data_IF_543467463827
#
_entry.id   IF_543467463827
#
_cell.length_a   1.000
_cell.length_b   1.000
_cell.length_c   1.000
_cell.angle_alpha   90.00
_cell.angle_beta   90.00
_cell.angle_gamma   90.00
#
_symmetry.space_group_name_H-M   'P 1'
#
loop_
_entity.id
_entity.type
_entity.pdbx_description
1 polymer ?
#
# COMPACT_ATOMS: atom_id res chain seq x y z
N UNK A 1 14.66 -28.30 4.40
CA UNK A 1 13.64 -27.71 5.35
C UNK A 1 12.14 -29.22 5.78
N UNK A 2 12.62 -28.97 6.70
CA UNK A 2 12.06 -30.19 8.06
C UNK A 2 10.61 -29.96 7.98
N UNK A 3 9.80 -31.27 7.80
CA UNK A 3 8.34 -31.30 7.97
C UNK A 3 7.81 -30.66 8.85
N UNK A 4 8.24 -30.19 9.83
CA UNK A 4 7.55 -29.15 11.28
C UNK A 4 7.65 -27.95 11.33
N UNK A 5 8.18 -27.57 10.07
CA UNK A 5 8.13 -25.83 9.68
C UNK A 5 6.89 -25.51 9.19
N UNK A 6 6.38 -26.18 8.66
CA UNK A 6 5.46 -26.27 7.63
C UNK A 6 3.90 -26.61 8.08
N UNK A 7 4.41 -27.43 9.41
CA UNK A 7 2.69 -27.64 10.33
C UNK A 7 2.75 -26.50 11.41
N UNK A 8 4.08 -25.60 11.60
CA UNK A 8 4.06 -24.36 12.72
C UNK A 8 3.38 -23.39 12.02
N UNK A 9 4.05 -23.10 10.53
CA UNK A 9 3.23 -22.07 10.06
C UNK A 9 1.96 -22.16 9.82
N UNK A 10 1.63 -23.43 9.40
CA UNK A 10 -0.18 -23.39 8.91
C UNK A 10 -0.98 -23.38 10.17
N UNK A 11 -0.15 -24.16 11.62
CA UNK A 11 -1.17 -23.46 12.64
C UNK A 11 -1.28 -22.03 13.01
N UNK A 12 -0.34 -21.24 12.57
CA UNK A 12 -0.42 -19.61 13.00
C UNK A 12 -0.83 -19.15 12.24
N UNK A 13 -1.23 -19.62 10.95
CA UNK A 13 -2.41 -18.44 10.10
C UNK A 13 -3.77 -18.29 10.57
N UNK A 14 -4.56 -19.09 11.19
CA UNK A 14 -5.89 -18.80 11.68
C UNK A 14 -5.78 -17.83 12.44
N UNK A 15 -4.77 -17.67 13.48
CA UNK A 15 -4.76 -16.86 14.51
C UNK A 15 -4.16 -15.73 14.21
N UNK A 16 -3.42 -15.31 12.99
CA UNK A 16 -2.80 -13.80 12.38
C UNK A 16 -4.07 -13.20 11.15
N UNK A 17 -4.90 -14.39 10.75
CA UNK A 17 -5.95 -13.76 10.41
C UNK A 17 -7.13 -13.17 10.92
N UNK A 18 -7.28 -13.77 12.43
CA UNK A 18 -7.92 -13.35 13.41
C UNK A 18 -8.12 -12.23 13.85
N UNK A 19 -6.37 -11.88 14.12
CA UNK A 19 -5.69 -10.56 14.56
C UNK A 19 -6.12 -9.70 13.35
N UNK A 20 -6.05 -9.80 12.58
CA UNK A 20 -5.84 -8.92 10.84
C UNK A 20 -7.43 -7.84 10.85
N UNK A 21 -8.66 -9.14 10.85
CA UNK A 21 -9.64 -8.72 11.14
C UNK A 21 -10.25 -7.71 12.35
N UNK A 22 -9.59 -7.77 13.28
CA UNK A 22 -9.63 -7.16 14.11
C UNK A 22 -8.86 -5.81 14.30
N UNK A 23 -8.09 -5.81 13.51
CA UNK A 23 -7.35 -4.80 13.39
C UNK A 23 -7.62 -4.07 12.19
N UNK A 24 -8.53 -4.22 11.22
CA UNK A 24 -8.99 -3.57 10.03
C UNK A 24 -10.49 -3.05 10.79
N UNK A 25 -11.12 -4.06 11.75
CA UNK A 25 -12.20 -2.85 12.22
C UNK A 25 -11.97 -2.31 13.21
N UNK A 26 -10.49 -1.92 13.75
CA UNK A 26 -10.53 -0.92 14.81
C UNK A 26 -10.19 0.13 13.32
N UNK A 27 -9.09 0.01 12.42
CA UNK A 27 -8.41 1.00 11.74
C UNK A 27 -9.15 1.68 10.49
N UNK A 28 -10.13 1.23 9.33
CA UNK A 28 -10.86 1.12 8.78
C UNK A 28 -12.15 0.77 8.91
N UNK A 29 -12.98 1.78 7.59
CA UNK A 29 -14.00 2.03 7.33
C UNK A 29 -14.55 0.63 6.79
N UNK A 30 -14.68 -0.65 7.52
CA UNK A 30 -14.56 -2.12 6.75
C UNK A 30 -16.35 -1.98 7.04
N UNK A 31 -17.18 -1.17 7.68
CA UNK A 31 -18.95 -1.32 7.61
C UNK A 31 -19.37 -0.07 5.70
N UNK A 32 -18.01 0.35 5.16
CA UNK A 32 -18.89 0.70 4.12
C UNK A 32 -19.00 -0.54 3.03
N UNK A 33 -18.15 -1.66 2.97
CA UNK A 33 -18.57 -2.63 1.97
C UNK A 33 -19.65 -3.29 2.61
N UNK A 34 -20.43 -4.11 1.84
CA UNK A 34 -21.71 -4.42 2.11
C UNK A 34 -20.71 -6.11 2.69
N UNK A 35 -21.99 -6.98 3.52
CA UNK A 35 -21.18 -8.65 3.81
C UNK A 35 -20.83 -9.15 2.68
N UNK A 36 -21.27 -9.20 1.56
CA UNK A 36 -21.10 -10.00 0.56
C UNK A 36 -19.90 -9.83 -0.19
N UNK A 37 -20.19 -8.51 -0.11
CA UNK A 37 -18.46 -8.01 -0.51
C UNK A 37 -17.11 -7.71 0.47
N UNK A 38 -17.53 -8.17 2.03
CA UNK A 38 -16.48 -8.29 2.79
C UNK A 38 -16.25 -10.10 2.62
N UNK A 39 -17.48 -10.73 2.65
CA UNK A 39 -17.01 -12.25 1.80
C UNK A 39 -16.26 -12.66 0.80
N UNK A 40 -16.27 -11.82 -0.32
CA UNK A 40 -15.30 -11.88 -1.55
C UNK A 40 -14.24 -11.40 -1.24
N UNK A 41 -13.99 -10.55 -0.56
CA UNK A 41 -12.51 -10.68 -0.11
C UNK A 41 -11.51 -11.29 0.80
N UNK A 42 -12.12 -12.71 0.98
CA UNK A 42 -11.83 -14.00 1.39
C UNK A 42 -10.38 -14.39 1.59
N UNK A 43 -10.09 -15.70 2.31
CA UNK A 43 -8.79 -15.95 2.97
C UNK A 43 -7.43 -16.34 1.71
N UNK A 44 -7.72 -15.65 0.34
CA UNK A 44 -7.17 -15.95 -0.58
C UNK A 44 -6.40 -14.53 -1.38
N UNK A 45 -7.48 -13.85 -0.64
CA UNK A 45 -7.04 -12.18 -1.56
C UNK A 45 -5.90 -11.71 -0.71
N UNK A 46 -5.62 -11.98 0.24
CA UNK A 46 -4.08 -11.47 1.76
C UNK A 46 -3.32 -12.06 1.12
N UNK A 47 -2.76 -12.22 0.12
CA UNK A 47 -1.56 -12.13 -0.38
C UNK A 47 -0.97 -10.98 -1.08
N UNK A 48 0.51 -11.21 -0.35
CA UNK A 48 1.10 -9.85 -0.10
C UNK A 48 1.64 -9.49 -1.73
N UNK A 49 1.20 -8.14 -2.55
CA UNK A 49 1.58 -7.59 -3.48
C UNK A 49 0.24 -8.02 -4.53
N UNK A 50 -0.95 -8.90 -3.95
CA UNK A 50 -2.03 -8.61 -4.78
C UNK A 50 -3.16 -7.28 -4.82
N UNK A 51 -3.65 -7.27 -5.99
CA UNK A 51 -4.64 -6.29 -6.02
C UNK A 51 -5.62 -6.86 -6.26
N UNK A 52 -6.96 -5.59 -5.79
CA UNK A 52 -8.04 -5.84 -5.65
C UNK A 52 -8.51 -4.95 -5.79
N UNK A 53 -9.23 -4.33 -7.04
CA UNK A 53 -10.27 -3.96 -7.78
C UNK A 53 -11.77 -3.43 -7.20
N UNK A 54 -11.80 -2.28 -6.09
CA UNK A 54 -13.10 -1.56 -5.73
C UNK A 54 -13.80 -0.86 -6.46
N UNK A 55 -14.95 -1.25 -7.10
CA UNK A 55 -15.85 -0.22 -7.85
C UNK A 55 -16.72 0.64 -6.37
N UNK A 56 -17.27 1.52 -6.86
CA UNK A 56 -18.17 2.67 -5.81
C UNK A 56 -19.36 2.19 -5.19
N UNK A 57 -19.54 2.07 -4.04
CA UNK A 57 -20.93 1.60 -3.38
C UNK A 57 -22.37 2.32 -4.66
N UNK A 58 -23.08 0.71 -4.82
CA UNK A 58 -24.31 0.55 -5.02
C UNK A 58 -23.52 0.43 -6.87
N UNK A 59 -22.69 0.26 -7.09
CA UNK A 59 -22.45 -0.41 -8.92
C UNK A 59 -22.86 -1.80 -8.58
N UNK A 60 -22.77 -2.14 -9.87
CA UNK A 60 -23.53 -2.94 -10.46
C UNK A 60 -22.04 -4.28 -10.91
N UNK A 61 -21.29 -3.49 -10.87
CA UNK A 61 -19.65 -4.39 -10.86
C UNK A 61 -19.66 -5.13 -9.57
N UNK A 62 -18.64 -6.05 -9.79
CA UNK A 62 -18.00 -6.72 -8.40
C UNK A 62 -16.54 -6.24 -7.73
N UNK A 63 -16.45 -6.51 -6.82
CA UNK A 63 -14.63 -6.75 -6.55
C UNK A 63 -14.41 -7.35 -7.65
N UNK A 64 -12.76 -7.01 -8.32
CA UNK A 64 -12.45 -7.98 -8.74
C UNK A 64 -10.64 -7.73 -8.19
N UNK A 65 -9.86 -9.33 -8.00
CA UNK A 65 -8.98 -9.73 -7.57
C UNK A 65 -7.61 -9.99 -8.43
N UNK A 66 -6.91 -9.95 -8.43
CA UNK A 66 -5.64 -9.60 -9.13
C UNK A 66 -4.65 -10.14 -8.36
N UNK A 67 -3.56 -11.37 -8.61
CA UNK A 67 -3.06 -12.05 -8.03
C UNK A 67 -1.75 -11.21 -8.02
N UNK A 68 -1.06 -10.40 -9.12
CA UNK A 68 0.23 -9.62 -8.88
C UNK A 68 -0.01 -8.77 -9.54
N UNK A 69 0.75 -7.44 -9.51
CA UNK A 69 0.92 -6.45 -10.26
C UNK A 69 1.12 -6.34 -12.21
N UNK A 70 1.94 -8.07 -12.35
CA UNK A 70 1.62 -7.90 -13.82
C UNK A 70 0.46 -8.59 -14.31
N UNK A 71 -0.98 -9.35 -13.58
CA UNK A 71 -1.82 -9.64 -13.92
C UNK A 71 -2.88 -8.13 -13.49
N UNK A 72 -2.70 -7.86 -12.86
CA UNK A 72 -3.41 -6.25 -12.65
C UNK A 72 -3.13 -5.25 -13.71
N UNK A 73 -1.67 -5.08 -14.16
CA UNK A 73 -1.24 -3.84 -15.27
C UNK A 73 -1.62 -4.66 -16.42
N UNK A 74 -2.05 -6.42 -17.20
CA UNK A 74 -2.67 -6.86 -18.20
C UNK A 74 -3.93 -6.22 -18.48
N UNK A 75 -5.26 -6.39 -17.08
CA UNK A 75 -6.48 -6.56 -17.34
C UNK A 75 -6.78 -4.80 -17.19
N UNK A 76 -5.86 -4.39 -15.97
CA UNK A 76 -6.37 -2.88 -15.53
C UNK A 76 -5.51 -1.47 -15.86
N UNK A 77 -4.39 -1.52 -16.36
CA UNK A 77 -3.43 -0.86 -17.09
C UNK A 77 -3.56 0.22 -17.12
N UNK A 78 -4.78 0.30 -18.59
CA UNK A 78 -5.06 1.34 -19.47
C UNK A 78 -6.63 1.84 -18.57
N UNK A 79 -7.27 1.18 -17.37
CA UNK A 79 -8.10 2.18 -17.15
C UNK A 79 -8.20 1.95 -15.62
N UNK A 80 -7.32 2.03 -15.06
CA UNK A 80 -6.67 2.16 -13.45
C UNK A 80 -6.93 3.65 -13.55
N UNK A 81 -7.35 4.57 -12.41
CA UNK A 81 -7.38 5.39 -11.88
C UNK A 81 -7.03 5.94 -10.85
N UNK A 82 -6.88 5.10 -10.27
CA UNK A 82 -6.55 6.01 -8.10
C UNK A 82 -5.96 4.36 -7.95
N UNK A 83 -5.27 4.43 -7.61
CA UNK A 83 -4.37 3.22 -6.19
C UNK A 83 -4.51 3.93 -4.95
N UNK A 84 -4.61 3.11 -4.07
CA UNK A 84 -4.53 3.16 -2.71
C UNK A 84 -3.60 1.72 -2.02
N UNK A 85 -2.74 2.12 -0.76
CA UNK A 85 -2.23 1.25 -0.53
C UNK A 85 -2.68 1.94 1.98
N UNK A 86 -2.96 0.61 2.31
CA UNK A 86 -3.47 0.36 3.32
C UNK A 86 -2.08 0.29 4.07
N UNK A 87 -2.03 0.53 5.58
CA UNK A 87 -0.93 0.39 6.77
C UNK A 87 -0.34 -0.85 6.90
N UNK A 88 0.74 -1.57 7.30
CA UNK A 88 1.34 -2.39 8.00
C UNK A 88 0.18 -3.00 8.70
N UNK A 89 0.08 -4.72 8.23
CA UNK A 89 -0.91 -5.27 9.25
C UNK A 89 -2.28 -5.12 8.62
N UNK A 90 -3.01 -4.78 7.33
CA UNK A 90 -3.77 -4.11 6.74
C UNK A 90 -4.20 -5.60 5.95
N UNK A 91 -5.36 -6.20 6.11
CA UNK A 91 -5.76 -7.38 5.21
C UNK A 91 -6.09 -6.92 4.18
N UNK A 92 -6.63 -8.10 2.92
CA UNK A 92 -7.05 -7.63 1.99
C UNK A 92 -8.47 -6.74 2.22
N UNK A 93 -9.32 -6.87 3.08
CA UNK A 93 -10.39 -6.46 4.19
C UNK A 93 -10.00 -5.38 4.28
N UNK A 94 -9.17 -4.28 4.79
CA UNK A 94 -8.48 -3.12 5.32
C UNK A 94 -8.40 -2.59 4.25
N UNK A 95 -7.66 -2.92 3.42
CA UNK A 95 -6.91 -2.71 1.67
C UNK A 95 -8.22 -2.24 1.09
N UNK A 96 -9.27 -3.02 0.34
CA UNK A 96 -10.50 -2.83 -0.26
C UNK A 96 -11.46 -1.83 0.75
N UNK A 97 -11.25 -1.68 2.22
CA UNK A 97 -12.27 -0.40 2.62
C UNK A 97 -11.53 1.03 2.58
N UNK A 98 -10.83 1.48 2.64
CA UNK A 98 -9.75 2.24 2.16
C UNK A 98 -9.96 2.61 0.47
N UNK A 99 -10.16 1.68 -0.32
CA UNK A 99 -10.28 1.60 -1.79
C UNK A 99 -11.66 2.14 -1.71
N UNK A 100 -12.62 1.21 -1.33
CA UNK A 100 -13.90 1.76 -0.86
C UNK A 100 -14.07 3.38 -0.88
N UNK A 101 -13.69 3.76 0.10
CA UNK A 101 -13.66 5.10 0.76
C UNK A 101 -13.47 5.96 -0.39
N UNK A 102 -12.17 5.77 -0.95
CA UNK A 102 -12.16 6.43 -2.31
C UNK A 102 -13.07 6.24 -3.55
N UNK A 103 -13.26 5.45 -3.40
CA UNK A 103 -14.13 4.65 -4.71
C UNK A 103 -15.82 5.76 -4.60
N UNK A 104 -16.28 5.62 -3.59
CA UNK A 104 -17.38 6.71 -3.35
C UNK A 104 -16.68 8.12 -3.38
N UNK A 105 -15.87 8.48 -2.97
CA UNK A 105 -15.23 9.87 -3.07
C UNK A 105 -15.83 10.76 -4.74
N UNK A 106 -15.25 9.71 -5.56
CA UNK A 106 -15.37 10.08 -6.85
C UNK A 106 -15.88 9.60 -7.85
N UNK A 107 -17.07 8.27 -7.42
CA UNK A 107 -17.46 7.58 -8.14
C UNK A 107 -16.87 6.93 -9.24
N UNK A 108 -15.63 6.68 -9.08
CA UNK A 108 -14.41 5.63 -9.68
C UNK A 108 -13.97 3.68 -9.47
N UNK A 109 -13.53 3.74 -10.05
CA UNK A 109 -13.08 1.99 -9.65
C UNK A 109 -11.43 2.25 -8.82
N UNK A 110 -11.53 1.56 -7.83
CA UNK A 110 -10.03 2.56 -7.16
C UNK A 110 -9.35 0.76 -6.98
N UNK A 111 -8.16 0.83 -7.55
CA UNK A 111 -7.56 -0.40 -7.26
C UNK A 111 -6.44 -0.21 -5.30
N UNK A 112 -6.71 -1.32 -4.91
CA UNK A 112 -5.71 -1.41 -3.46
C UNK A 112 -5.29 -2.43 -3.37
N UNK A 113 -3.68 -1.95 -3.25
CA UNK A 113 -2.24 -2.64 -3.15
C UNK A 113 -2.84 -3.92 -1.49
N UNK A 114 -2.28 -5.03 -1.25
CA UNK A 114 -2.16 -5.44 -0.30
C UNK A 114 -1.04 -5.60 -0.26
N UNK A 115 -1.10 -4.82 1.11
CA UNK A 115 0.48 -4.84 2.05
C UNK A 115 0.58 -6.01 3.10
N UNK A 116 1.92 -6.20 2.69
CA UNK A 116 1.75 -8.24 3.89
C UNK A 116 2.91 -8.39 4.49
N UNK A 117 3.44 -6.61 4.80
CA UNK A 117 4.79 -6.66 5.97
C UNK A 117 4.52 -7.37 7.40
N UNK A 118 5.15 -8.22 7.34
CA UNK A 118 4.19 -9.20 8.63
C UNK A 118 4.29 -8.27 9.92
N UNK A 119 3.08 -8.62 10.31
CA UNK A 119 3.28 -8.02 11.41
C UNK A 119 3.98 -8.60 12.63
N UNK A 120 4.61 -9.79 12.47
CA UNK A 120 5.51 -10.31 13.24
C UNK A 120 6.90 -10.09 13.04
N UNK A 121 7.35 -9.35 11.96
CA UNK A 121 9.05 -8.64 11.70
C UNK A 121 8.56 -7.08 12.00
N UNK A 122 7.69 -6.42 11.88
CA UNK A 122 7.37 -5.18 12.20
C UNK A 122 6.80 -5.10 13.96
N UNK A 123 6.72 -6.38 14.43
CA UNK A 123 6.40 -6.21 15.97
C UNK A 123 7.94 -6.88 16.85
N UNK A 124 8.63 -7.70 15.96
CA UNK A 124 9.48 -8.14 17.04
C UNK A 124 10.67 -7.09 16.87
N UNK A 125 10.27 -6.38 15.87
CA UNK A 125 11.36 -5.13 15.13
C UNK A 125 11.07 -3.68 16.02
N UNK A 126 10.08 -3.13 15.83
CA UNK A 126 9.37 -2.17 16.21
C UNK A 126 8.61 -1.72 17.28
N UNK A 127 8.44 -3.33 18.27
CA UNK A 127 8.21 -2.87 19.34
C UNK A 127 9.88 -2.97 20.36
N UNK A 128 10.27 -3.09 19.85
CA UNK A 128 11.87 -2.90 20.86
C UNK A 128 12.87 -2.10 20.44
N UNK A 129 13.38 -1.71 19.44
CA UNK A 129 13.64 -0.86 17.95
C UNK A 129 12.89 0.59 17.43
N UNK A 130 12.05 0.22 16.89
CA UNK A 130 11.26 1.55 16.33
C UNK A 130 10.96 2.63 17.59
N UNK A 131 10.21 2.00 18.63
CA UNK A 131 9.66 2.71 19.59
C UNK A 131 10.40 3.50 20.61
N UNK A 132 11.75 4.28 20.23
CA UNK A 132 12.82 4.80 21.38
C UNK A 132 13.91 5.05 20.87
N UNK A 133 14.07 5.46 19.82
CA UNK A 133 15.37 6.25 19.32
C UNK A 133 15.29 6.84 17.77
N UNK A 134 15.18 8.35 17.37
CA UNK A 134 14.64 9.49 17.09
C UNK A 134 14.96 8.55 15.61
N UNK A 135 14.02 8.91 14.62
CA UNK A 135 13.57 8.46 13.19
C UNK A 135 13.91 9.89 12.21
N UNK A 136 15.47 9.78 11.84
CA UNK A 136 15.43 10.24 10.56
C UNK A 136 16.59 10.05 9.55
N UNK A 137 17.43 9.03 10.16
CA UNK A 137 18.94 8.64 9.71
C UNK A 137 18.83 7.04 9.22
N UNK A 138 18.30 6.04 10.15
CA UNK A 138 18.39 4.43 10.28
C UNK A 138 17.20 4.03 9.24
N UNK A 139 16.02 5.09 8.25
CA UNK A 139 15.47 4.12 7.22
C UNK A 139 16.17 4.29 5.72
N UNK A 140 16.86 5.28 5.87
CA UNK A 140 17.54 6.13 4.37
C UNK A 140 19.22 4.85 4.14
N UNK A 141 19.51 4.76 5.44
CA UNK A 141 20.77 3.88 5.12
C UNK A 141 20.32 2.22 5.36
N UNK A 142 19.24 2.05 6.18
CA UNK A 142 18.89 0.38 6.37
C UNK A 142 18.70 -0.18 4.77
N UNK A 143 17.93 0.84 4.14
CA UNK A 143 17.06 0.02 3.20
C UNK A 143 18.15 0.33 1.79
N UNK A 144 18.88 1.25 1.93
CA UNK A 144 20.20 1.35 0.89
C UNK A 144 21.20 0.23 1.20
N UNK A 145 21.36 -0.32 2.09
CA UNK A 145 23.10 -0.80 2.53
C UNK A 145 22.17 -2.13 2.05
N UNK A 146 20.69 -2.77 2.19
CA UNK A 146 20.38 -3.57 1.82
C UNK A 146 20.29 -3.95 -0.01
N UNK A 147 19.49 -2.83 -0.59
CA UNK A 147 19.38 -2.87 -2.33
C UNK A 147 20.75 -3.27 -2.49
N UNK A 148 21.75 -2.59 -2.39
CA UNK A 148 23.01 -2.80 -2.43
C UNK A 148 23.47 -4.51 -2.33
N UNK A 149 23.53 -4.84 -0.91
CA UNK A 149 23.65 -6.01 -0.75
C UNK A 149 22.93 -7.52 -1.53
N UNK A 150 21.55 -7.03 -2.49
CA UNK A 150 21.48 -7.83 -3.09
C UNK A 150 21.48 -7.48 -4.71
N UNK A 151 21.64 -6.08 -4.71
CA UNK A 151 22.28 -6.10 -6.58
C UNK A 151 23.99 -6.58 -6.51
N UNK A 152 24.48 -6.53 -5.35
CA UNK A 152 25.39 -7.65 -4.92
C UNK A 152 25.70 -8.99 -5.78
N UNK A 153 24.03 -9.56 -5.49
CA UNK A 153 24.02 -11.24 -5.26
C UNK A 153 23.54 -11.78 -6.62
N UNK A 154 23.17 -10.62 -7.26
CA UNK A 154 22.23 -10.69 -8.27
C UNK A 154 22.77 -10.99 -9.50
N UNK A 155 24.50 -10.78 -10.11
CA UNK A 155 25.15 -10.92 -10.94
C UNK A 155 25.75 -12.15 -10.71
N UNK A 156 25.18 -13.05 -11.66
CA UNK A 156 25.16 -14.63 -12.34
C UNK A 156 26.67 -15.00 -12.58
N UNK A 157 27.03 -16.05 -11.79
CA UNK A 157 28.42 -16.60 -11.82
C UNK A 157 27.55 -18.08 -13.33
N UNK A 158 28.02 -18.26 -14.39
CA UNK A 158 27.79 -18.86 -15.41
C UNK A 158 27.65 -20.30 -14.86
N UNK A 159 26.55 -20.89 -14.78
CA UNK A 159 26.11 -22.14 -14.62
C UNK A 159 26.14 -22.96 -15.97
N UNK A 160 26.80 -24.49 -15.65
CA UNK A 160 26.83 -25.45 -16.88
C UNK A 160 25.09 -26.50 -16.47
N UNK A 161 25.11 -26.73 -17.89
CA UNK A 161 23.41 -27.28 -18.08
C UNK A 161 23.21 -28.97 -17.56
N UNK A 162 22.16 -29.69 -17.08
CA UNK A 162 21.79 -30.92 -17.31
C UNK A 162 20.11 -30.67 -16.79
N UNK A 163 19.53 -31.48 -17.56
CA UNK A 163 17.94 -31.46 -17.99
C UNK A 163 17.44 -32.42 -17.38
N UNK A 164 16.06 -32.06 -16.87
CA UNK A 164 15.03 -32.99 -16.71
C UNK A 164 14.35 -33.20 -15.24
N UNK A 165 12.67 -32.72 -15.49
CA UNK A 165 12.40 -33.17 -13.85
C UNK A 165 11.01 -32.19 -13.85
N UNK A 166 9.89 -32.64 -14.08
CA UNK A 166 8.52 -32.04 -14.33
C UNK A 166 7.93 -31.69 -13.22
N UNK A 167 7.36 -30.50 -13.62
CA UNK A 167 6.66 -29.18 -13.02
C UNK A 167 5.58 -29.39 -11.98
N UNK A 168 5.65 -29.88 -10.86
CA UNK A 168 5.02 -29.59 -9.77
C UNK A 168 4.80 -28.28 -9.54
N UNK A 169 3.41 -27.86 -9.42
CA UNK A 169 3.42 -26.12 -9.23
C UNK A 169 3.72 -25.96 -7.82
N UNK A 170 4.71 -25.15 -7.16
CA UNK A 170 5.44 -24.61 -6.36
C UNK A 170 4.83 -23.52 -6.02
N UNK A 171 3.79 -23.37 -5.00
CA UNK A 171 3.98 -21.78 -4.19
C UNK A 171 5.16 -21.10 -4.30
N UNK A 172 4.79 -20.13 -4.69
CA UNK A 172 6.08 -18.90 -4.65
C UNK A 172 6.50 -18.81 -3.37
N UNK A 173 7.83 -19.18 -3.00
CA UNK A 173 8.07 -17.66 -1.42
C UNK A 173 7.78 -16.61 -1.45
N UNK A 174 6.71 -16.42 -0.76
CA UNK A 174 6.44 -14.47 -0.89
C UNK A 174 7.63 -13.76 -0.16
N UNK A 175 8.27 -13.32 -1.16
CA UNK A 175 9.60 -12.60 -1.25
C UNK A 175 9.00 -11.33 -0.20
N UNK A 176 9.63 -10.95 0.82
CA UNK A 176 9.54 -9.78 1.62
C UNK A 176 9.76 -8.20 0.51
N UNK A 177 9.52 -8.27 -0.08
CA UNK A 177 9.30 -7.26 -0.99
C UNK A 177 8.01 -6.79 -1.98
N UNK A 178 7.03 -7.78 -2.39
CA UNK A 178 5.96 -7.72 -3.38
C UNK A 178 5.23 -6.92 -3.07
N UNK A 179 4.97 -6.36 -2.08
CA UNK A 179 4.01 -4.95 -2.07
C UNK A 179 5.06 -3.43 -2.87
N UNK A 180 6.31 -3.73 -2.09
CA UNK A 180 7.22 -2.26 -2.78
C UNK A 180 7.40 -2.62 -4.41
N UNK A 181 8.00 -3.80 -4.52
CA UNK A 181 7.85 -4.34 -6.10
C UNK A 181 6.77 -4.02 -6.73
N UNK A 182 5.62 -4.41 -6.64
CA UNK A 182 4.27 -3.84 -6.90
C UNK A 182 4.25 -2.78 -7.32
N UNK A 183 4.22 -1.51 -6.53
CA UNK A 183 3.99 -0.25 -6.25
C UNK A 183 5.56 0.35 -7.21
N UNK A 184 6.64 0.00 -7.50
CA UNK A 184 7.68 0.35 -8.13
C UNK A 184 7.45 -0.25 -9.41
N UNK A 185 6.82 -1.53 -9.93
CA UNK A 185 6.57 -1.52 -11.16
C UNK A 185 5.39 -1.20 -12.06
N UNK A 186 4.62 -0.42 -11.10
CA UNK A 186 3.25 0.53 -11.36
C UNK A 186 4.24 1.79 -11.87
N UNK A 187 4.46 2.53 -10.87
CA UNK A 187 5.40 3.77 -11.21
C UNK A 187 5.94 3.72 -12.82
N UNK A 188 6.60 2.76 -12.63
CA UNK A 188 7.63 2.12 -14.20
C UNK A 188 6.55 2.25 -14.98
N UNK A 189 5.39 1.41 -14.91
CA UNK A 189 4.84 1.29 -15.96
C UNK A 189 3.87 2.41 -16.51
N UNK A 190 4.02 3.39 -15.77
CA UNK A 190 3.14 4.52 -15.66
C UNK A 190 1.94 5.08 -16.28
N UNK A 191 0.97 3.74 -15.90
CA UNK A 191 -0.61 4.20 -16.23
C UNK A 191 -0.76 4.93 -17.08
N UNK A 192 -1.87 4.96 -18.15
CA UNK A 192 -1.69 6.43 -18.91
C UNK A 192 -3.24 7.40 -18.10
N UNK A 193 -3.95 6.63 -17.34
CA UNK A 193 -4.78 7.20 -16.58
C UNK A 193 -4.64 7.28 -15.18
N UNK A 194 -3.95 7.00 -14.77
CA UNK A 194 -3.39 7.02 -13.41
C UNK A 194 -3.48 8.31 -12.62
N UNK A 195 -4.08 8.50 -11.96
CA UNK A 195 -4.04 9.90 -11.44
C UNK A 195 -3.94 10.30 -9.78
N UNK A 196 -4.26 9.15 -9.01
CA UNK A 196 -4.48 9.78 -7.85
C UNK A 196 -3.71 8.14 -7.07
N UNK A 197 -2.89 8.22 -5.88
CA UNK A 197 -2.20 7.10 -5.05
C UNK A 197 -2.40 7.81 -3.74
N UNK A 198 -3.17 7.19 -3.11
CA UNK A 198 -3.31 7.30 -1.72
C UNK A 198 -2.76 6.20 -0.48
N UNK A 199 -2.13 6.88 0.35
CA UNK A 199 -1.91 5.74 1.24
C UNK A 199 -2.05 6.15 2.88
N UNK A 200 -2.06 5.39 4.14
CA UNK A 200 -2.81 5.41 4.55
C UNK A 200 -1.48 4.76 6.00
N UNK A 201 -1.52 5.65 6.71
CA UNK A 201 0.15 5.14 8.01
C UNK A 201 0.62 4.76 7.21
N UNK A 202 1.27 3.21 7.61
CA UNK A 202 2.86 2.94 7.20
C UNK A 202 2.56 2.70 5.61
N UNK A 203 1.54 2.85 4.75
CA UNK A 203 1.41 2.66 3.53
C UNK A 203 1.70 4.15 3.03
N UNK A 204 1.89 5.01 3.56
CA UNK A 204 2.10 6.49 3.31
C UNK A 204 3.81 6.26 3.09
N UNK A 205 3.98 5.86 3.99
CA UNK A 205 5.84 5.45 4.04
C UNK A 205 6.21 4.27 2.68
N UNK A 206 5.47 3.42 2.54
CA UNK A 206 5.59 2.49 1.04
C UNK A 206 5.85 3.54 -0.05
N UNK A 207 4.56 4.06 -0.38
CA UNK A 207 4.40 5.28 -1.14
C UNK A 207 5.84 6.30 -1.55
N UNK A 208 5.53 7.02 0.13
CA UNK A 208 6.88 7.69 -0.01
C UNK A 208 8.39 6.69 -0.46
N UNK A 209 8.63 5.58 0.29
CA UNK A 209 10.23 5.33 -0.42
C UNK A 209 9.97 4.99 -2.01
N UNK A 210 8.38 3.97 -2.65
CA UNK A 210 8.71 4.10 -3.84
C UNK A 210 8.46 5.19 -4.87
N UNK A 211 8.29 6.44 -4.61
CA UNK A 211 8.14 7.04 -5.24
C UNK A 211 9.42 8.00 -5.47
N UNK A 212 10.20 8.16 -4.11
CA UNK A 212 11.54 8.45 -4.05
C UNK A 212 12.28 7.51 -5.45
N UNK A 213 12.30 5.99 -5.03
CA UNK A 213 13.32 5.14 -5.43
C UNK A 213 13.00 5.56 -7.47
N UNK A 214 11.72 5.61 -7.31
CA UNK A 214 11.25 5.98 -9.22
C UNK A 214 11.75 7.29 -9.66
N UNK A 215 11.62 8.32 -8.85
CA UNK A 215 12.35 9.69 -9.66
C UNK A 215 14.10 9.37 -8.77
N UNK A 216 14.62 8.92 -8.64
CA UNK A 216 15.88 8.65 -8.38
C UNK A 216 16.55 7.65 -9.65
N UNK A 217 15.56 6.89 -9.76
CA UNK A 217 15.58 6.04 -11.33
C UNK A 217 16.20 6.69 -12.51
N UNK A 218 14.65 7.84 -12.52
CA UNK A 218 14.87 8.59 -13.56
C UNK A 218 15.64 9.56 -13.92
N UNK A 219 16.16 10.38 -12.59
CA UNK A 219 17.07 11.23 -12.59
C UNK A 219 18.53 10.82 -13.10
N UNK A 220 19.02 9.44 -12.74
CA UNK A 220 19.97 8.33 -12.94
C UNK A 220 19.84 8.31 -14.61
N UNK A 221 18.61 8.34 -15.35
CA UNK A 221 18.65 7.70 -17.02
C UNK A 221 18.59 9.19 -17.16
N UNK A 222 18.57 10.23 -17.00
CA UNK A 222 18.44 11.80 -17.61
C UNK A 222 17.19 11.25 -18.01
N UNK A 223 15.87 10.64 -17.71
CA UNK A 223 14.28 10.63 -18.30
C UNK A 223 13.47 11.61 -16.80
N UNK A 224 12.26 11.58 -18.02
CA UNK A 224 11.31 12.17 -16.89
C UNK A 224 10.09 11.26 -17.32
N UNK A 225 8.76 11.42 -16.51
CA UNK A 225 7.62 10.85 -16.28
C UNK A 225 6.64 11.39 -16.18
N UNK A 226 5.98 11.30 -17.05
CA UNK A 226 4.20 11.89 -16.93
C UNK A 226 3.61 11.62 -15.45
N UNK A 227 3.78 10.90 -14.73
CA UNK A 227 3.50 10.92 -13.14
C UNK A 227 3.88 12.60 -12.31
N UNK A 228 4.98 13.05 -13.05
CA UNK A 228 5.24 14.13 -12.32
C UNK A 228 4.55 15.25 -12.13
N UNK A 229 3.86 15.17 -13.19
CA UNK A 229 2.58 16.60 -13.61
C UNK A 229 1.05 15.73 -13.21
N UNK A 230 1.11 14.24 -13.32
CA UNK A 230 -0.49 14.21 -13.50
C UNK A 230 -1.03 13.15 -12.17
N UNK A 231 0.07 12.95 -11.26
CA UNK A 231 -0.33 12.16 -10.23
C UNK A 231 -0.42 13.00 -8.74
N UNK A 232 -1.93 12.73 -8.52
CA UNK A 232 -1.66 13.10 -7.05
C UNK A 232 -1.77 12.07 -6.12
N UNK A 233 -0.52 12.61 -4.95
CA UNK A 233 -0.16 12.07 -4.32
C UNK A 233 -0.74 12.38 -2.71
N UNK A 234 -1.52 11.65 -1.96
CA UNK A 234 -2.48 11.69 -0.73
C UNK A 234 -1.53 10.87 0.08
N UNK A 235 -1.32 11.61 1.27
CA UNK A 235 -1.23 10.86 2.65
C UNK A 235 -2.35 11.36 3.77
N UNK A 236 -2.62 9.97 4.19
CA UNK A 236 -3.60 9.92 5.46
C UNK A 236 -3.04 9.52 6.70
N UNK A 237 -2.71 10.48 7.92
CA UNK A 237 -1.99 9.47 9.16
C UNK A 237 -0.82 9.53 9.61
N UNK A 238 0.26 9.65 8.33
CA UNK A 238 1.67 10.31 8.12
C UNK A 238 2.08 11.79 7.00
N UNK A 239 2.97 12.10 8.16
CA UNK A 239 3.66 13.44 6.61
C UNK A 239 4.90 12.75 6.29
N UNK A 240 5.47 12.53 5.00
CA UNK A 240 6.29 12.04 4.94
C UNK A 240 6.96 13.34 3.63
N UNK A 241 8.21 12.73 3.37
CA UNK A 241 9.00 13.63 2.81
C UNK A 241 9.29 12.98 1.30
N UNK A 242 7.73 13.57 0.23
CA UNK A 242 7.34 12.94 -0.98
C UNK A 242 8.27 13.68 -1.57
N UNK A 243 9.01 13.46 -2.87
CA UNK A 243 10.12 13.72 -3.96
C UNK A 243 9.34 15.40 -4.48
N UNK A 244 9.80 16.13 -4.34
CA UNK A 244 9.32 17.46 -4.96
C UNK A 244 8.96 17.24 -6.23
N UNK A 245 9.53 16.46 -7.07
CA UNK A 245 9.15 16.40 -8.43
C UNK A 245 7.67 15.88 -8.70
N UNK A 246 7.23 15.36 -8.03
CA UNK A 246 5.84 15.03 -8.24
C UNK A 246 5.21 16.46 -7.79
N UNK A 247 4.43 17.11 -8.63
CA UNK A 247 3.77 18.18 -8.21
C UNK A 247 2.13 18.29 -7.46
N UNK A 248 1.55 17.21 -7.36
CA UNK A 248 0.62 17.04 -6.21
C UNK A 248 0.69 16.24 -5.48
N UNK A 249 1.18 17.06 -4.36
CA UNK A 249 1.41 16.18 -2.54
C UNK A 249 -0.05 16.86 -1.75
N UNK A 250 -0.35 16.20 -1.01
CA UNK A 250 -1.51 16.59 -0.14
C UNK A 250 -1.72 15.52 0.91
N UNK A 251 -1.19 16.05 2.33
CA UNK A 251 -0.75 15.23 3.10
C UNK A 251 -2.00 15.67 3.90
N UNK A 252 -2.49 14.84 5.06
CA UNK A 252 -3.45 14.49 6.25
C UNK A 252 -3.10 14.30 7.18
N UNK A 253 -2.96 14.53 8.35
CA UNK A 253 -3.09 14.52 9.37
C UNK A 253 -4.28 14.42 10.86
N UNK A 254 -4.90 13.55 11.35
CA UNK A 254 -5.69 14.16 12.16
C UNK A 254 -5.10 15.36 13.95
N UNK A 255 -6.15 15.65 13.52
CA UNK A 255 -5.67 17.10 14.92
C UNK A 255 -5.21 16.46 16.12
N UNK A 256 -6.16 15.40 16.26
CA UNK A 256 -5.80 14.44 18.23
C UNK A 256 -4.50 13.16 17.62
N UNK A 257 -4.33 13.27 16.20
CA UNK A 257 -3.53 11.92 15.90
C UNK A 257 -1.78 11.41 16.41
N UNK A 258 -1.93 11.53 17.91
CA UNK A 258 -0.62 11.61 18.37
C UNK A 258 0.27 9.94 17.47
N UNK A 259 -0.53 9.28 17.18
CA UNK A 259 -0.30 7.58 16.72
C UNK A 259 0.74 8.20 15.45
N UNK A 260 0.06 8.88 14.62
CA UNK A 260 0.43 9.45 13.15
C UNK A 260 1.76 10.42 13.17
N UNK A 261 1.41 11.45 13.99
CA UNK A 261 2.11 12.34 14.89
C UNK A 261 3.71 12.05 14.67
N UNK A 262 3.87 10.41 15.54
CA UNK A 262 5.19 9.84 16.09
C UNK A 262 6.11 9.25 14.60
N UNK A 263 5.04 9.36 13.73
CA UNK A 263 5.58 8.47 12.70
C UNK A 263 5.81 9.46 11.46
N UNK A 264 5.40 10.93 11.39
CA UNK A 264 5.62 12.46 10.89
C UNK A 264 6.53 12.71 10.76
N UNK A 265 7.34 14.01 9.80
CA UNK A 265 7.62 14.39 9.42
C UNK A 265 7.18 15.87 10.04
N UNK A 266 6.78 16.61 10.86
CA UNK A 266 5.97 17.20 11.09
C UNK A 266 6.34 19.01 10.92
N UNK A 267 7.41 18.92 10.29
CA UNK A 267 8.20 20.30 10.13
C UNK A 267 7.96 20.16 8.51
N UNK A 268 7.30 19.73 7.64
CA UNK A 268 7.09 19.47 6.24
C UNK A 268 5.48 20.23 6.19
N UNK A 269 4.95 20.63 4.81
CA UNK A 269 3.49 20.91 5.17
C UNK A 269 2.59 19.95 5.25
N UNK A 270 1.60 19.94 6.29
CA UNK A 270 0.41 19.00 5.68
C UNK A 270 -0.67 19.90 6.42
N UNK A 271 -2.17 19.51 6.05
CA UNK A 271 -3.19 19.97 6.75
C UNK A 271 -3.87 18.90 7.69
N UNK A 272 -4.47 19.91 8.86
CA UNK A 272 -4.50 18.96 10.52
C UNK A 272 -5.94 18.65 9.90
N UNK A 273 -6.55 17.93 10.35
CA UNK A 273 -7.82 17.18 10.18
C UNK A 273 -8.78 17.28 11.45
N UNK A 274 -9.38 18.20 11.75
CA UNK A 274 -10.22 19.14 12.85
C UNK A 274 -10.72 17.41 13.28
N UNK A 275 -11.08 17.62 14.90
CA UNK A 275 -11.54 16.38 15.55
C UNK A 275 -11.12 15.03 15.36
N UNK A 276 -10.47 14.82 14.04
CA UNK A 276 -9.74 13.20 13.81
C UNK A 276 -8.30 13.08 14.18
N UNK A 277 -8.60 11.74 15.12
CA UNK A 277 -7.28 10.58 15.48
C UNK A 277 -7.10 10.08 14.39
N UNK A 278 -6.19 8.61 14.39
CA UNK A 278 -5.54 8.03 13.21
C UNK A 278 -6.01 7.02 12.53
N UNK A 279 -7.38 6.49 12.39
CA UNK A 279 -8.21 5.15 12.21
C UNK A 279 -9.31 6.04 11.21
N UNK A 280 -9.64 5.24 10.31
CA UNK A 280 -10.16 5.68 8.94
C UNK A 280 -11.85 4.79 9.13
N UNK A 281 -11.94 3.78 10.67
CA UNK A 281 -13.61 3.80 10.65
C UNK A 281 -14.40 4.51 11.69
N UNK A 282 -15.39 4.60 10.28
CA UNK A 282 -16.73 5.74 10.57
C UNK A 282 -17.55 5.35 11.93
N UNK A 283 -17.76 3.48 12.36
CA UNK A 283 -18.41 3.49 13.58
C UNK A 283 -17.74 4.18 14.57
N UNK A 284 -16.57 4.48 14.64
CA UNK A 284 -15.59 5.05 15.84
C UNK A 284 -15.72 6.73 15.76
N UNK A 285 -16.70 7.79 17.17
CA UNK A 285 -15.84 9.27 16.86
C UNK A 285 -14.42 9.26 16.45
N UNK A 286 -14.12 10.65 16.14
CA UNK A 286 -12.65 10.98 16.07
C UNK A 286 -12.15 10.17 14.67
N UNK A 287 -13.11 9.86 13.64
CA UNK A 287 -11.97 8.70 12.28
C UNK A 287 -11.83 10.21 11.40
N UNK A 288 -11.17 9.54 10.53
CA UNK A 288 -10.68 10.71 9.29
C UNK A 288 -11.95 9.95 8.25
N UNK A 289 -12.92 10.74 7.95
CA UNK A 289 -13.33 10.59 6.61
C UNK A 289 -12.82 11.07 5.53
N UNK A 290 -12.16 10.26 5.05
CA UNK A 290 -11.58 10.10 3.94
C UNK A 290 -12.36 10.23 2.79
N UNK A 291 -13.71 9.71 2.45
CA UNK A 291 -14.28 10.26 1.19
C UNK A 291 -14.71 12.17 1.26
N UNK A 292 -15.04 12.21 2.37
CA UNK A 292 -15.22 13.73 2.79
C UNK A 292 -14.07 14.58 2.84
N UNK A 293 -13.30 14.16 3.33
CA UNK A 293 -12.03 15.23 2.93
C UNK A 293 -11.40 15.21 1.64
N UNK A 294 -11.37 14.08 0.64
CA UNK A 294 -10.85 13.78 -0.73
C UNK A 294 -12.23 15.42 -1.45
N UNK A 295 -13.28 14.53 -1.31
CA UNK A 295 -14.39 15.69 -2.30
C UNK A 295 -14.19 17.49 -1.60
N UNK A 296 -13.79 17.13 -0.18
CA UNK A 296 -13.36 19.02 -0.03
C UNK A 296 -12.17 19.78 -0.79
N UNK A 297 -11.01 18.71 -0.29
CA UNK A 297 -9.53 19.06 -0.53
C UNK A 297 -9.19 19.12 -2.11
N UNK A 298 -10.14 18.35 -2.38
CA UNK A 298 -9.44 17.51 -4.11
C UNK A 298 -10.37 17.09 -4.89
N UNK A 299 -11.52 18.32 -5.01
CA UNK A 299 -12.63 18.25 -5.72
C UNK A 299 -12.54 17.56 -7.34
N UNK A 300 -11.29 18.52 -8.05
CA UNK A 300 -11.16 18.44 -9.75
C UNK A 300 -9.82 17.52 -9.92
N UNK A 301 -9.11 16.36 -8.85
CA UNK A 301 -8.46 15.18 -9.16
C UNK A 301 -8.99 14.31 -10.64
N UNK A 302 -9.95 14.51 -11.22
CA UNK A 302 -10.48 13.67 -11.89
C UNK A 302 -11.44 14.63 -13.11
N UNK A 303 -11.46 15.79 -13.09
CA UNK A 303 -11.79 16.77 -13.88
C UNK A 303 -11.18 17.05 -15.21
N UNK A 304 -11.60 17.25 -16.27
CA UNK A 304 -11.17 17.46 -17.72
C UNK A 304 -10.08 18.82 -17.34
N UNK A 305 -9.13 19.25 -17.97
CA UNK A 305 -8.49 20.11 -17.37
C UNK A 305 -8.37 21.08 -19.05
#
# INVERSE_FOLDING_TARGET
>A
MSTLDTQLVAGLAPAFKTRNAGLDALFYDIGALTPEEQASVGPGADEEGALIVVPPGGSTQRTRHHPDIAHFLAAEGETVQALVVAGVGSSALGTAALARNVADAYGIEVAGLVSGYGASDLLSEALGGWFFYGATDRFRHGLREMSRRLEARATPAPAPATPGGRVGARAKPATPLADLDALGRLLAAAPPRLRLLVGHSKGCLMIDHALESHADALRRQGRESPLFERLHVVTFGAVCDLPPVYRHRHQFLGALDSFGGLNSRLDLPFQRLPGAWHHLNRRWPAHVDVAACLRRELPAVFEPA
#
